data_IF_687392609648
#
_entry.id   IF_687392609648
#
_cell.length_a   1.000
_cell.length_b   1.000
_cell.length_c   1.000
_cell.angle_alpha   90.00
_cell.angle_beta   90.00
_cell.angle_gamma   90.00
#
_symmetry.space_group_name_H-M   'P 1'
#
loop_
_entity.id
_entity.type
_entity.pdbx_description
1 polymer ?
#
# COMPACT_ATOMS: atom_id res chain seq x y z
N UNK A 1 -13.61 -17.83 -8.69
CA UNK A 1 -12.87 -16.42 -7.56
C UNK A 1 -13.52 -15.30 -8.04
N UNK A 2 -14.09 -14.93 -7.26
CA UNK A 2 -15.01 -13.37 -7.44
C UNK A 2 -13.97 -12.29 -7.17
N UNK A 3 -13.73 -11.21 -8.39
CA UNK A 3 -12.93 -9.78 -8.43
C UNK A 3 -13.81 -8.86 -8.58
N UNK A 4 -13.93 -7.79 -7.51
CA UNK A 4 -14.94 -7.08 -8.08
C UNK A 4 -13.19 -5.73 -8.84
N UNK A 5 -14.31 -5.64 -9.74
CA UNK A 5 -13.99 -4.43 -10.56
C UNK A 5 -14.41 -3.21 -10.76
N UNK A 6 -13.63 -2.36 -10.38
CA UNK A 6 -13.85 -0.54 -9.67
C UNK A 6 -12.79 0.11 -10.68
N UNK A 7 -13.31 0.42 -11.64
CA UNK A 7 -12.66 1.11 -12.73
C UNK A 7 -12.09 2.53 -12.29
N UNK A 8 -12.69 3.60 -11.38
CA UNK A 8 -12.34 4.86 -11.16
C UNK A 8 -12.13 5.81 -11.97
N UNK A 9 -11.56 6.76 -12.33
CA UNK A 9 -11.63 8.13 -12.90
C UNK A 9 -10.96 8.31 -14.05
N UNK A 10 -11.15 9.47 -14.85
CA UNK A 10 -10.22 9.66 -15.62
C UNK A 10 -9.62 8.57 -17.03
N UNK A 11 -8.76 8.16 -16.60
CA UNK A 11 -8.15 7.30 -17.68
C UNK A 11 -8.18 5.77 -17.29
N UNK A 12 -8.84 5.70 -16.01
CA UNK A 12 -9.23 4.40 -15.21
C UNK A 12 -10.14 3.64 -15.86
N UNK A 13 -10.98 4.13 -16.90
CA UNK A 13 -12.08 3.20 -17.45
C UNK A 13 -11.11 2.47 -18.59
N UNK A 14 -10.52 2.91 -19.21
CA UNK A 14 -9.52 2.64 -19.86
C UNK A 14 -8.32 1.67 -19.74
N UNK A 15 -8.03 2.05 -18.53
CA UNK A 15 -6.54 1.33 -18.43
C UNK A 15 -7.49 0.00 -17.51
N UNK A 16 -8.38 -0.25 -17.41
CA UNK A 16 -9.24 -1.54 -16.88
C UNK A 16 -9.79 -2.38 -17.81
N UNK A 17 -9.91 -1.56 -19.19
CA UNK A 17 -10.15 -2.44 -20.38
C UNK A 17 -9.28 -3.24 -20.26
N UNK A 18 -8.47 -2.64 -20.91
CA UNK A 18 -6.70 -2.59 -21.05
C UNK A 18 -5.93 -4.08 -19.87
N UNK A 19 -6.54 -3.75 -18.95
CA UNK A 19 -6.09 -4.63 -18.01
C UNK A 19 -6.96 -6.08 -17.95
N UNK A 20 -8.35 -5.55 -18.20
CA UNK A 20 -9.07 -7.04 -18.29
C UNK A 20 -9.03 -7.99 -19.40
N UNK A 21 -8.88 -7.47 -20.21
CA UNK A 21 -8.33 -8.39 -21.61
C UNK A 21 -7.09 -9.40 -21.49
N UNK A 22 -6.21 -8.43 -20.76
CA UNK A 22 -5.06 -9.25 -20.18
C UNK A 22 -5.41 -10.31 -19.34
N UNK A 23 -5.88 -10.33 -18.28
CA UNK A 23 -6.79 -11.17 -17.37
C UNK A 23 -7.46 -12.32 -17.84
N UNK A 24 -8.90 -11.39 -19.04
CA UNK A 24 -9.32 -12.39 -19.36
C UNK A 24 -8.34 -13.75 -20.07
N UNK A 25 -7.40 -13.45 -20.66
CA UNK A 25 -6.58 -14.42 -21.29
C UNK A 25 -6.12 -15.27 -20.84
N UNK A 26 -5.77 -14.41 -19.78
CA UNK A 26 -4.78 -15.22 -18.44
C UNK A 26 -5.86 -16.27 -17.82
N UNK A 27 -6.99 -15.75 -17.64
CA UNK A 27 -8.10 -16.57 -17.10
C UNK A 27 -8.44 -17.89 -17.69
N UNK A 28 -8.33 -17.86 -19.39
CA UNK A 28 -8.64 -18.70 -20.01
C UNK A 28 -7.72 -19.38 -20.29
N UNK A 29 -6.39 -19.48 -20.54
CA UNK A 29 -5.16 -20.33 -20.52
C UNK A 29 -4.59 -20.98 -19.42
N UNK A 30 -4.98 -20.41 -17.96
CA UNK A 30 -4.75 -21.20 -17.27
C UNK A 30 -5.77 -21.13 -16.21
N UNK A 31 -7.01 -21.68 -16.63
CA UNK A 31 -8.18 -21.90 -16.31
C UNK A 31 -8.37 -21.82 -14.35
N UNK A 32 -8.43 -20.15 -14.40
CA UNK A 32 -7.95 -19.60 -13.06
C UNK A 32 -9.54 -19.44 -12.37
N UNK A 33 -10.76 -19.93 -13.28
CA UNK A 33 -12.04 -19.46 -12.91
C UNK A 33 -12.13 -18.12 -12.36
N UNK A 34 -11.70 -16.97 -12.74
CA UNK A 34 -12.32 -15.54 -12.31
C UNK A 34 -13.63 -14.90 -13.01
N UNK A 35 -14.30 -14.41 -12.13
CA UNK A 35 -15.34 -14.23 -12.10
C UNK A 35 -15.62 -12.39 -11.65
N UNK A 36 -15.72 -11.52 -13.03
CA UNK A 36 -15.34 -10.43 -12.92
C UNK A 36 -17.22 -9.64 -12.24
N UNK A 37 -16.67 -8.78 -11.02
CA UNK A 37 -17.98 -7.96 -10.08
C UNK A 37 -17.94 -6.98 -10.94
N UNK A 38 -18.57 -5.78 -11.58
CA UNK A 38 -18.35 -4.44 -11.71
C UNK A 38 -19.07 -3.58 -11.25
N UNK A 39 -18.40 -2.44 -10.32
CA UNK A 39 -18.98 -1.14 -9.67
C UNK A 39 -18.41 -0.35 -9.97
N UNK A 40 -19.28 1.14 -9.59
CA UNK A 40 -19.15 2.30 -10.08
C UNK A 40 -18.32 3.17 -8.51
N UNK A 41 -17.03 3.72 -8.68
CA UNK A 41 -16.99 4.70 -7.46
C UNK A 41 -16.38 5.56 -8.07
N UNK A 42 -15.72 6.71 -7.20
CA UNK A 42 -15.29 8.29 -7.95
C UNK A 42 -16.19 9.25 -8.73
N UNK A 43 -16.20 10.04 -9.48
CA UNK A 43 -16.66 11.11 -10.05
C UNK A 43 -17.99 10.58 -10.83
N UNK A 44 -18.38 9.34 -11.09
CA UNK A 44 -19.68 8.27 -12.03
C UNK A 44 -20.19 8.42 -11.27
N UNK A 45 -20.06 7.91 -9.75
CA UNK A 45 -20.72 7.45 -8.49
C UNK A 45 -21.35 8.75 -7.75
N UNK A 46 -20.18 9.81 -7.47
CA UNK A 46 -20.64 11.10 -7.20
C UNK A 46 -22.02 11.63 -8.09
N UNK A 47 -21.91 11.42 -9.26
CA UNK A 47 -23.18 11.82 -10.26
C UNK A 47 -23.98 11.26 -9.91
N UNK A 48 -24.27 9.81 -9.82
CA UNK A 48 -25.13 9.15 -9.45
C UNK A 48 -25.92 9.05 -8.49
N UNK A 49 -25.09 8.69 -7.70
CA UNK A 49 -25.61 8.81 -6.33
C UNK A 49 -25.10 9.74 -5.03
N UNK A 50 -24.38 10.79 -5.24
CA UNK A 50 -23.89 11.68 -4.52
C UNK A 50 -23.33 11.23 -3.37
N UNK A 51 -22.02 10.25 -3.99
CA UNK A 51 -21.39 10.02 -2.77
C UNK A 51 -19.95 9.17 -4.00
N UNK A 52 -18.53 9.33 -3.70
CA UNK A 52 -17.82 8.97 -4.61
C UNK A 52 -17.31 7.64 -4.02
N UNK A 53 -17.86 7.16 -2.96
CA UNK A 53 -17.90 5.56 -2.50
C UNK A 53 -19.11 5.34 -2.45
N UNK A 54 -20.01 4.81 -2.36
CA UNK A 54 -21.32 3.90 -2.13
C UNK A 54 -20.88 2.94 -1.12
N UNK A 55 -21.88 2.92 -0.55
CA UNK A 55 -21.68 1.98 1.07
C UNK A 55 -21.88 0.57 0.14
N UNK A 56 -22.70 0.32 -0.75
CA UNK A 56 -22.86 -1.12 -1.39
C UNK A 56 -21.47 -1.94 -1.92
N UNK A 57 -20.51 -0.43 -2.47
CA UNK A 57 -19.42 -1.14 -3.24
C UNK A 57 -18.24 -1.31 -1.76
N UNK A 58 -18.36 -0.87 -1.11
CA UNK A 58 -17.20 -1.14 0.46
C UNK A 58 -18.15 -2.81 0.69
N UNK A 59 -19.08 -2.84 0.71
CA UNK A 59 -19.69 -4.40 1.19
C UNK A 59 -19.24 -5.08 0.11
N UNK A 60 -19.63 -4.89 -1.34
CA UNK A 60 -19.05 -5.70 -1.83
C UNK A 60 -17.97 -6.33 -2.50
N UNK A 61 -17.03 -4.90 -1.73
CA UNK A 61 -15.49 -5.48 -1.75
C UNK A 61 -15.27 -6.50 -0.44
N UNK A 62 -15.67 -6.58 0.68
CA UNK A 62 -15.57 -6.90 1.81
C UNK A 62 -15.62 -9.01 1.50
N UNK A 63 -16.73 -8.62 0.60
CA UNK A 63 -17.10 -10.19 0.20
C UNK A 63 -16.48 -10.48 -1.62
N UNK A 64 -15.88 -10.16 -1.53
CA UNK A 64 -14.76 -10.54 -2.86
C UNK A 64 -13.70 -11.27 -2.51
N UNK A 65 -12.80 -11.92 -2.95
CA UNK A 65 -11.64 -12.67 -2.75
C UNK A 65 -10.45 -11.68 -3.32
N UNK A 66 -10.40 -10.80 -4.25
CA UNK A 66 -10.05 -9.73 -4.66
C UNK A 66 -10.63 -7.96 -5.18
N UNK A 67 -10.21 -6.93 -5.55
CA UNK A 67 -10.00 -5.95 -5.61
C UNK A 67 -9.17 -5.45 -6.59
N UNK A 68 -9.79 -5.11 -7.99
CA UNK A 68 -9.26 -4.15 -8.99
C UNK A 68 -9.66 -2.94 -8.66
N UNK A 69 -8.93 -1.82 -8.50
CA UNK A 69 -9.24 -0.24 -8.32
C UNK A 69 -8.22 0.12 -9.20
N UNK A 70 -8.85 0.78 -10.01
CA UNK A 70 -8.25 2.18 -11.07
C UNK A 70 -8.08 3.39 -10.51
N UNK A 71 -7.42 4.36 -10.99
CA UNK A 71 -7.02 5.26 -10.28
C UNK A 71 -8.24 5.92 -10.07
N UNK A 72 -8.20 7.44 -9.57
CA UNK A 72 -8.79 8.28 -8.82
C UNK A 72 -8.47 9.45 -8.93
N UNK A 73 -9.01 10.55 -9.57
CA UNK A 73 -8.94 12.11 -9.99
C UNK A 73 -9.43 12.48 -8.41
N UNK A 74 -8.81 12.23 -6.84
CA UNK A 74 -8.85 13.04 -5.60
C UNK A 74 -8.65 14.23 -5.88
N UNK A 75 -8.18 14.95 -6.41
CA UNK A 75 -7.94 16.20 -6.86
C UNK A 75 -9.58 17.14 -7.22
N UNK A 76 -10.25 16.33 -8.04
CA UNK A 76 -11.64 17.00 -8.07
C UNK A 76 -12.66 17.01 -7.32
N UNK A 77 -12.46 15.63 -6.08
CA UNK A 77 -13.56 15.37 -5.64
C UNK A 77 -14.00 16.62 -4.65
N UNK A 78 -15.06 16.70 -3.96
CA UNK A 78 -15.57 17.82 -3.59
C UNK A 78 -15.46 17.40 -2.18
N UNK A 79 -15.44 18.35 -1.17
CA UNK A 79 -15.44 18.35 0.52
C UNK A 79 -16.11 17.28 0.77
N UNK A 80 -15.74 16.20 2.05
CA UNK A 80 -16.22 15.20 2.56
C UNK A 80 -18.22 15.07 2.85
N UNK A 81 -18.69 16.17 3.39
CA UNK A 81 -19.86 16.90 3.53
C UNK A 81 -20.46 16.57 2.09
N UNK A 82 -20.32 16.69 0.92
CA UNK A 82 -20.38 17.19 -0.64
C UNK A 82 -20.75 15.76 -1.05
N UNK A 83 -20.01 14.76 -0.33
CA UNK A 83 -20.11 13.04 -0.80
C UNK A 83 -18.61 13.02 -1.59
N UNK A 84 -17.90 13.92 -1.21
CA UNK A 84 -16.25 13.75 -1.99
C UNK A 84 -15.70 13.11 -0.54
N UNK A 85 -15.37 11.54 -0.87
CA UNK A 85 -14.77 10.57 0.19
C UNK A 85 -13.78 9.82 -1.18
N UNK A 86 -11.83 9.92 -0.64
CA UNK A 86 -11.38 8.94 -0.99
C UNK A 86 -11.82 7.82 -1.23
N UNK A 87 -12.06 6.84 -2.35
CA UNK A 87 -12.36 5.31 -2.00
C UNK A 87 -11.28 4.38 -1.71
N UNK A 88 -10.06 5.26 -2.43
CA UNK A 88 -8.57 4.13 -1.54
C UNK A 88 -8.24 4.58 -0.36
N UNK A 89 -8.30 5.57 0.22
CA UNK A 89 -8.24 5.79 1.79
C UNK A 89 -9.60 5.03 2.84
N UNK A 90 -10.22 4.87 2.63
CA UNK A 90 -11.59 4.76 3.02
C UNK A 90 -12.14 2.43 2.73
N UNK A 91 -10.84 2.26 1.96
CA UNK A 91 -10.61 0.71 1.37
C UNK A 91 -9.54 0.20 1.96
N UNK A 92 -8.40 1.28 2.56
CA UNK A 92 -7.42 0.80 3.49
C UNK A 92 -7.84 0.50 4.47
N UNK A 93 -8.57 1.28 5.23
CA UNK A 93 -9.02 1.65 6.84
C UNK A 93 -10.12 0.73 7.33
N UNK A 94 -11.07 0.39 6.22
CA UNK A 94 -12.09 0.19 6.27
C UNK A 94 -12.37 -1.77 6.27
N UNK A 95 -11.40 -1.80 5.35
CA UNK A 95 -11.05 -3.09 5.15
C UNK A 95 -9.52 -3.55 5.99
N UNK A 96 -8.54 -2.81 6.62
CA UNK A 96 -7.86 -2.84 7.27
C UNK A 96 -6.68 -3.43 6.44
N UNK A 97 -6.70 -2.87 5.25
CA UNK A 97 -5.61 -3.03 4.10
C UNK A 97 -3.75 -2.94 4.72
N UNK A 98 -3.70 -3.12 5.82
CA UNK A 98 -2.42 -2.48 5.95
C UNK A 98 -0.74 -2.91 5.40
N UNK A 99 -0.95 -4.20 4.79
CA UNK A 99 0.25 -4.48 4.13
C UNK A 99 0.12 -3.88 2.78
N UNK A 100 0.79 -2.73 2.50
CA UNK A 100 0.81 -2.81 1.22
C UNK A 100 2.23 -3.56 0.36
N UNK A 101 2.25 -4.56 -0.36
CA UNK A 101 3.24 -5.55 -0.65
C UNK A 101 3.26 -4.93 -2.50
N UNK A 102 4.82 -4.81 -2.72
CA UNK A 102 5.30 -3.76 -3.90
C UNK A 102 6.38 -4.95 -4.39
N UNK A 103 5.88 -6.01 -5.39
CA UNK A 103 7.39 -6.96 -5.89
C UNK A 103 7.62 -5.68 -6.83
N UNK A 104 9.10 -6.16 -6.77
CA UNK A 104 10.09 -5.17 -8.22
C UNK A 104 10.96 -6.34 -8.70
N UNK A 105 10.76 -6.86 -9.69
CA UNK A 105 12.10 -7.72 -10.36
C UNK A 105 12.27 -7.18 -11.93
N UNK A 106 13.57 -7.36 -12.14
CA UNK A 106 14.07 -6.87 -13.69
C UNK A 106 13.94 -8.18 -14.50
N UNK A 107 13.87 -7.52 -15.50
CA UNK A 107 13.68 -8.54 -16.82
C UNK A 107 14.89 -7.90 -17.65
N UNK A 108 15.14 -9.23 -18.47
CA UNK A 108 16.23 -8.88 -19.04
C UNK A 108 16.13 -7.57 -20.46
N UNK A 109 16.80 -6.72 -20.76
CA UNK A 109 17.22 -5.72 -21.00
C UNK A 109 16.38 -4.20 -20.74
N UNK A 110 15.73 -4.47 -19.98
CA UNK A 110 14.74 -3.34 -19.07
C UNK A 110 15.27 -3.21 -17.59
N UNK A 111 15.37 -1.74 -17.90
CA UNK A 111 15.80 -1.14 -16.48
C UNK A 111 17.39 -0.45 -16.53
N UNK A 112 16.65 1.19 -15.66
CA UNK A 112 17.71 1.85 -15.97
C UNK A 112 19.44 1.53 -15.41
N UNK A 113 19.10 0.33 -14.52
CA UNK A 113 21.09 -0.01 -13.98
C UNK A 113 21.37 -1.10 -14.72
N UNK A 114 20.88 -1.57 -15.66
CA UNK A 114 21.75 -2.96 -16.25
C UNK A 114 21.40 -4.36 -15.12
N UNK A 115 21.35 -4.02 -13.49
CA UNK A 115 21.51 -5.00 -13.07
C UNK A 115 20.35 -5.56 -12.34
N UNK A 116 20.44 -6.92 -12.17
CA UNK A 116 19.48 -7.40 -11.51
C UNK A 116 18.92 -7.19 -10.42
N UNK A 117 17.03 -7.56 -10.19
CA UNK A 117 16.43 -6.82 -9.52
C UNK A 117 15.31 -8.09 -8.99
N UNK A 118 15.18 -8.16 -7.45
CA UNK A 118 14.51 -8.99 -7.33
C UNK A 118 13.91 -8.90 -5.86
N UNK A 119 13.16 -8.42 -5.79
CA UNK A 119 13.13 -7.37 -4.11
C UNK A 119 11.42 -7.98 -4.02
N UNK A 120 11.04 -7.50 -2.57
CA UNK A 120 9.64 -6.90 -2.75
C UNK A 120 9.43 -6.29 -1.00
N UNK A 121 8.74 -4.87 -1.46
CA UNK A 121 9.00 -3.69 -0.05
C UNK A 121 7.23 -4.50 0.33
N UNK A 122 7.45 -4.50 1.71
CA UNK A 122 6.19 -4.72 2.65
C UNK A 122 6.26 -3.24 3.38
N UNK A 123 5.39 -2.64 3.12
CA UNK A 123 4.93 -1.23 3.98
C UNK A 123 3.58 -1.50 4.51
N UNK A 124 4.00 -0.56 5.76
CA UNK A 124 2.75 -0.60 6.74
C UNK A 124 2.02 0.60 6.01
N UNK A 125 0.65 0.40 5.96
CA UNK A 125 -0.33 1.30 4.82
C UNK A 125 -1.25 2.00 5.59
N UNK A 126 -1.62 1.93 6.91
CA UNK A 126 -2.61 2.39 7.58
C UNK A 126 -2.23 3.60 8.74
N UNK A 127 -0.82 3.28 9.12
CA UNK A 127 -0.24 4.64 9.51
C UNK A 127 0.81 5.95 9.02
N UNK A 128 1.37 6.40 10.01
CA UNK A 128 2.67 7.11 9.24
C UNK A 128 1.57 8.36 9.47
N UNK A 129 2.09 9.04 7.95
CA UNK A 129 2.06 10.86 8.15
C UNK A 129 0.20 10.88 7.27
N UNK A 130 -0.27 9.78 7.39
CA UNK A 130 -1.85 10.00 6.64
C UNK A 130 -2.63 10.78 7.71
N UNK A 131 -2.79 11.93 7.84
CA UNK A 131 -2.88 13.26 8.66
C UNK A 131 -5.16 12.90 9.01
N UNK A 132 -5.43 12.10 7.63
CA UNK A 132 -7.07 11.77 8.12
C UNK A 132 -7.33 11.03 8.99
N UNK A 133 -6.04 10.09 9.64
CA UNK A 133 -6.44 9.13 10.56
C UNK A 133 -5.12 8.86 11.77
N UNK A 134 -4.76 9.54 11.92
CA UNK A 134 -3.69 10.07 12.87
C UNK A 134 -3.85 10.07 13.97
N UNK A 135 -5.24 11.11 14.34
CA UNK A 135 -5.51 12.10 15.75
C UNK A 135 -6.87 10.91 15.46
N UNK A 136 -7.42 11.51 17.00
CA UNK A 136 -8.84 10.41 17.23
C UNK A 136 -9.53 11.96 17.29
N UNK A 137 -9.01 13.04 17.21
CA UNK A 137 -10.20 14.17 16.79
C UNK A 137 -9.18 14.74 16.48
N UNK A 138 -9.91 15.64 15.08
CA UNK A 138 -9.00 16.68 14.20
C UNK A 138 -8.43 15.78 13.06
N UNK A 139 -7.53 16.63 12.86
CA UNK A 139 -6.60 16.31 11.75
C UNK A 139 -5.62 15.93 12.30
N UNK A 140 -4.72 15.39 11.81
CA UNK A 140 -2.87 14.70 12.01
C UNK A 140 -2.34 15.46 11.32
N UNK A 141 -2.41 17.26 10.17
CA UNK A 141 -2.17 18.22 10.05
C UNK A 141 -3.10 19.19 10.02
N UNK A 142 -1.72 20.77 10.42
CA UNK A 142 -2.76 21.51 10.90
C UNK A 142 -2.07 22.70 10.99
N UNK A 143 -2.22 23.59 10.51
CA UNK A 143 -1.12 25.15 11.04
C UNK A 143 -1.76 25.77 11.91
N UNK A 144 -0.63 26.06 13.00
CA UNK A 144 -0.66 26.57 14.60
C UNK A 144 -0.76 28.44 13.89
N UNK A 145 -0.29 28.73 12.51
CA UNK A 145 0.35 30.02 12.18
C UNK A 145 -0.02 29.91 10.46
N UNK A 146 -0.22 31.06 10.29
CA UNK A 146 -0.18 31.59 8.77
C UNK A 146 0.79 30.79 7.73
N UNK A 147 2.28 30.87 8.48
CA UNK A 147 3.14 30.40 7.66
C UNK A 147 3.86 29.45 8.58
N UNK A 148 3.06 28.40 9.48
CA UNK A 148 3.86 27.57 10.23
C UNK A 148 2.17 26.01 9.45
N UNK A 149 2.99 25.44 9.09
CA UNK A 149 2.06 23.98 8.96
C UNK A 149 3.06 22.76 9.98
N UNK A 150 2.04 21.98 10.76
CA UNK A 150 2.84 20.76 11.14
C UNK A 150 2.09 19.47 10.56
N UNK A 151 2.74 18.17 10.73
CA UNK A 151 2.20 17.12 10.28
C UNK A 151 2.56 15.77 11.24
N UNK A 152 1.43 15.20 11.90
CA UNK A 152 2.00 14.19 12.80
C UNK A 152 2.14 12.79 12.35
N UNK A 153 3.35 11.84 12.45
CA UNK A 153 3.69 11.00 12.29
C UNK A 153 3.12 10.14 13.26
N UNK A 154 2.02 9.12 13.02
CA UNK A 154 1.59 7.91 13.97
C UNK A 154 2.25 7.01 14.05
N UNK A 155 3.28 6.00 14.64
CA UNK A 155 3.72 4.97 14.35
C UNK A 155 3.11 3.65 15.77
N UNK A 156 2.64 2.71 15.63
CA UNK A 156 2.15 2.10 16.78
C UNK A 156 3.36 0.77 16.49
N UNK A 157 3.30 0.23 18.00
CA UNK A 157 3.62 -1.54 18.41
C UNK A 157 2.89 -2.16 16.80
N UNK A 158 1.43 -2.31 17.37
CA UNK A 158 0.95 -3.29 16.95
C UNK A 158 1.69 -2.95 15.32
N UNK A 159 1.08 -1.63 14.49
CA UNK A 159 1.43 -2.05 13.07
C UNK A 159 2.82 -1.91 12.76
N UNK A 160 3.59 -2.14 13.37
CA UNK A 160 4.95 -2.33 13.69
C UNK A 160 5.02 -3.71 12.98
N UNK A 161 4.85 -4.21 14.14
CA UNK A 161 4.51 -5.66 14.87
C UNK A 161 4.11 -6.62 13.30
N UNK A 162 3.06 -6.32 13.06
CA UNK A 162 2.38 -7.31 12.10
C UNK A 162 2.45 -6.62 10.74
N UNK A 163 3.11 -5.80 10.29
CA UNK A 163 3.81 -5.65 8.77
C UNK A 163 5.41 -6.06 8.86
N UNK A 164 6.04 -6.52 10.22
CA UNK A 164 7.20 -7.31 10.29
C UNK A 164 6.83 -8.44 9.97
N UNK A 165 6.06 -9.32 10.53
CA UNK A 165 5.75 -10.40 10.19
C UNK A 165 5.03 -10.85 9.23
N UNK A 166 4.53 -10.34 8.72
CA UNK A 166 4.19 -10.86 7.06
C UNK A 166 5.52 -10.47 6.04
N UNK A 167 6.46 -9.57 6.59
CA UNK A 167 7.41 -9.59 6.04
C UNK A 167 8.79 -10.88 5.86
N UNK A 168 8.83 -11.41 7.28
CA UNK A 168 9.56 -12.42 7.70
C UNK A 168 9.00 -13.54 7.00
N UNK A 169 7.79 -13.74 7.04
CA UNK A 169 6.66 -14.76 6.75
C UNK A 169 7.20 -15.16 5.19
N UNK A 170 6.95 -14.19 3.94
CA UNK A 170 7.23 -13.80 2.75
C UNK A 170 8.82 -14.22 2.83
N UNK A 171 9.50 -13.96 3.41
CA UNK A 171 10.79 -14.34 3.16
C UNK A 171 11.65 -15.54 3.49
N UNK A 172 10.54 -16.36 4.25
CA UNK A 172 10.96 -17.91 4.34
C UNK A 172 10.93 -18.63 3.00
N UNK A 173 10.07 -18.09 2.15
CA UNK A 173 10.08 -18.77 1.12
C UNK A 173 10.92 -18.07 -0.01
N UNK A 174 11.43 -17.33 0.10
CA UNK A 174 12.20 -16.48 -0.48
C UNK A 174 14.11 -16.66 -0.08
N UNK A 175 14.82 -15.60 -0.32
CA UNK A 175 15.94 -15.62 0.27
C UNK A 175 16.16 -15.45 1.45
N UNK A 176 15.17 -15.97 2.60
CA UNK A 176 15.58 -15.63 3.69
C UNK A 176 16.11 -14.26 4.83
N UNK A 177 16.10 -13.39 4.12
CA UNK A 177 16.26 -12.16 4.36
C UNK A 177 15.13 -10.95 4.39
N UNK A 178 15.35 -10.23 5.43
CA UNK A 178 14.50 -9.24 5.98
C UNK A 178 15.58 -8.23 5.97
N UNK A 179 14.87 -6.93 5.07
CA UNK A 179 16.07 -5.64 5.88
C UNK A 179 14.90 -4.40 6.16
N UNK A 180 14.84 -4.00 7.13
CA UNK A 180 14.59 -3.23 8.27
C UNK A 180 15.07 -1.42 7.74
N UNK A 181 13.98 -1.12 6.93
CA UNK A 181 14.75 0.70 6.51
C UNK A 181 14.00 1.94 7.96
N UNK A 182 14.61 2.34 8.00
CA UNK A 182 14.48 3.04 9.29
C UNK A 182 15.04 5.00 9.12
N UNK A 183 15.15 5.44 10.07
CA UNK A 183 15.67 6.71 10.51
C UNK A 183 16.08 7.31 11.48
N UNK A 184 16.42 5.82 12.12
CA UNK A 184 16.55 5.93 13.95
C UNK A 184 17.41 6.93 14.73
N UNK A 185 18.32 7.23 13.61
CA UNK A 185 19.09 8.48 14.03
C UNK A 185 18.69 9.79 13.92
N UNK A 186 17.99 9.99 13.51
CA UNK A 186 16.80 11.30 13.87
C UNK A 186 15.45 10.90 14.40
N UNK A 187 14.30 9.96 13.82
CA UNK A 187 13.41 9.32 14.78
C UNK A 187 13.53 8.93 15.94
N UNK A 188 14.34 9.04 16.67
CA UNK A 188 14.76 8.09 18.15
C UNK A 188 13.67 7.15 18.50
N UNK A 189 12.51 7.96 18.79
CA UNK A 189 11.47 7.27 19.19
C UNK A 189 10.57 6.73 18.76
N UNK A 190 9.71 6.97 17.75
CA UNK A 190 9.58 6.56 16.30
C UNK A 190 9.99 5.02 15.66
N UNK A 191 10.67 5.68 15.34
CA UNK A 191 12.01 4.57 14.49
C UNK A 191 12.52 3.36 15.10
N UNK A 192 12.76 3.98 16.67
CA UNK A 192 13.41 2.81 17.95
C UNK A 192 12.38 2.49 18.05
N UNK A 193 10.91 2.55 17.89
CA UNK A 193 9.48 1.80 18.43
C UNK A 193 9.68 0.74 17.63
N UNK A 194 10.05 0.99 16.27
CA UNK A 194 10.12 0.18 14.68
C UNK A 194 11.02 -0.74 14.99
N UNK A 195 12.34 0.13 15.27
CA UNK A 195 13.37 -1.36 15.12
C UNK A 195 13.28 -2.11 16.62
N UNK A 196 12.78 -2.19 17.23
CA UNK A 196 12.14 -2.56 18.67
C UNK A 196 11.38 -3.73 18.32
N UNK A 197 10.45 -3.51 17.67
CA UNK A 197 9.29 -5.04 17.26
C UNK A 197 9.67 -5.34 15.91
N UNK A 198 10.61 -5.18 14.92
CA UNK A 198 10.82 -5.87 13.89
C UNK A 198 12.57 -6.78 14.67
N UNK A 199 13.32 -6.70 15.43
CA UNK A 199 13.62 -7.43 16.22
C UNK A 199 13.04 -8.43 16.68
N UNK A 200 11.92 -7.74 17.60
CA UNK A 200 11.38 -9.29 18.41
C UNK A 200 10.70 -9.92 17.38
N UNK A 201 9.94 -9.39 16.07
CA UNK A 201 9.34 -10.63 15.49
C UNK A 201 10.44 -11.17 14.73
N UNK A 202 12.23 -10.87 14.84
CA UNK A 202 12.71 -11.45 14.24
C UNK A 202 13.41 -12.66 15.13
N UNK A 203 13.01 -12.99 16.45
CA UNK A 203 13.09 -13.80 17.31
C UNK A 203 12.35 -15.01 16.47
N UNK A 204 11.12 -14.74 16.21
CA UNK A 204 10.18 -16.32 15.65
C UNK A 204 10.67 -16.73 14.51
N UNK A 205 11.84 -16.11 13.74
CA UNK A 205 12.44 -16.15 12.62
C UNK A 205 13.49 -16.53 12.39
N UNK A 206 14.38 -17.60 13.14
CA UNK A 206 15.58 -18.29 13.35
C UNK A 206 16.19 -18.15 11.92
N UNK A 207 15.54 -18.76 11.12
CA UNK A 207 16.14 -19.13 9.62
C UNK A 207 16.62 -18.10 8.95
N UNK A 208 15.88 -16.35 9.38
CA UNK A 208 15.52 -15.27 8.21
C UNK A 208 16.88 -14.29 9.23
N UNK A 209 17.76 -13.66 8.11
CA UNK A 209 18.55 -13.17 8.12
C UNK A 209 17.72 -11.48 8.64
N UNK A 210 17.89 -10.59 9.63
CA UNK A 210 17.74 -9.42 9.64
C UNK A 210 18.60 -8.61 9.68
N UNK A 211 18.33 -7.62 8.87
CA UNK A 211 19.74 -6.31 8.41
C UNK A 211 18.67 -5.41 9.08
N UNK A 212 19.45 -3.97 8.98
CA UNK A 212 18.71 -2.80 10.06
C UNK A 212 19.62 -1.93 8.99
N UNK A 213 18.96 -0.88 7.57
CA UNK A 213 19.55 0.14 6.68
C UNK A 213 18.65 1.42 7.34
N UNK A 214 19.44 2.83 7.43
CA UNK A 214 19.21 3.92 6.96
C UNK A 214 18.95 3.96 5.83
N UNK A 215 17.66 4.75 5.55
CA UNK A 215 16.78 5.35 4.65
C UNK A 215 17.46 5.95 3.46
N UNK A 216 18.79 6.67 3.83
CA UNK A 216 19.33 7.56 2.82
C UNK A 216 20.46 6.61 1.92
N UNK A 217 21.13 5.49 3.75
CA UNK A 217 21.97 4.64 2.29
C UNK A 217 21.13 3.27 1.72
N UNK A 218 20.24 3.15 2.01
CA UNK A 218 19.08 1.88 1.23
C UNK A 218 18.84 2.73 -0.12
N UNK A 219 18.65 4.03 -0.20
CA UNK A 219 18.38 4.88 -1.67
C UNK A 219 19.70 4.37 -2.88
N UNK A 220 20.97 4.70 -2.16
CA UNK A 220 22.02 4.32 -2.69
C UNK A 220 22.49 2.94 -2.95
N UNK A 221 21.82 2.22 -1.74
CA UNK A 221 22.54 0.70 -2.03
C UNK A 221 21.61 0.03 -3.36
N UNK A 222 20.18 0.45 -3.22
CA UNK A 222 19.24 -0.33 -4.52
C UNK A 222 19.81 0.44 -6.05
N UNK A 223 20.59 1.33 -6.23
CA UNK A 223 21.23 2.20 -6.99
C UNK A 223 22.42 1.01 -7.33
N UNK A 224 23.26 0.84 -6.49
CA UNK A 224 24.84 0.29 -6.26
C UNK A 224 24.76 -1.12 -6.76
N UNK A 225 23.82 -1.78 -6.26
CA UNK A 225 23.29 -3.34 -5.68
C UNK A 225 22.24 -4.09 -4.88
N UNK A 226 21.60 -3.71 -6.21
CA UNK A 226 20.35 -3.82 -5.32
C UNK A 226 20.05 -5.18 -5.01
N UNK A 227 20.87 -6.40 -5.00
CA UNK A 227 20.65 -8.17 -4.94
C UNK A 227 21.19 -7.72 -3.39
N UNK A 228 22.49 -6.73 -2.48
CA UNK A 228 23.05 -7.08 -1.82
C UNK A 228 22.24 -7.37 -0.52
N UNK A 229 20.75 -5.87 -0.24
CA UNK A 229 19.91 -5.81 0.46
C UNK A 229 18.80 -6.05 0.93
N UNK A 230 18.71 -7.13 0.00
CA UNK A 230 17.05 -7.90 -0.32
C UNK A 230 17.26 -9.42 -0.60
#
# INVERSE_FOLDING_TARGET
MKILVLPGDGIGPEITAATLTVLDRANALFKLELLWQHEEIGLPALKKEGTTLPARVLEAARLSEGVILGPLSTYEYPAREKGGVNPSAEFRTKLDLYANIRPARSRLGVGLTGKPVDLVIYRENTEGFYADRNMHAGSGEFMPTEDMALAVRRVTAKCCERIARRAFEAAMARRRKVTAIHKANVFRVSDGLWLREVRKVAQDFSKVQLEEVIVDAMAALLLRDPMAST
#
